data_IF_231297529273
#
_entry.id   IF_231297529273
#
_cell.length_a   1.000
_cell.length_b   1.000
_cell.length_c   1.000
_cell.angle_alpha   90.00
_cell.angle_beta   90.00
_cell.angle_gamma   90.00
#
_symmetry.space_group_name_H-M   'P 1'
#
loop_
_entity.id
_entity.type
_entity.pdbx_description
1 polymer ?
#
# COMPACT_ATOMS: atom_id res chain seq x y z
N UNK A 1 -9.89 -2.58 14.24
CA UNK A 1 -10.94 -1.65 13.67
C UNK A 1 -11.02 -0.14 14.01
N UNK A 2 -11.05 -0.27 15.70
CA UNK A 2 -10.91 0.83 15.84
C UNK A 2 -9.66 2.18 15.91
N UNK A 3 -8.77 1.54 15.31
CA UNK A 3 -7.42 2.56 14.88
C UNK A 3 -7.43 3.10 13.28
N UNK A 4 -8.11 2.58 12.38
CA UNK A 4 -8.33 2.34 11.61
C UNK A 4 -9.43 4.13 11.23
N UNK A 5 -10.27 3.33 12.68
CA UNK A 5 -11.78 4.18 12.52
C UNK A 5 -11.17 5.69 12.80
N UNK A 6 -10.25 5.62 14.40
CA UNK A 6 -9.59 6.84 14.33
C UNK A 6 -8.60 7.87 13.83
N UNK A 7 -8.12 6.83 12.61
CA UNK A 7 -7.43 7.38 11.78
C UNK A 7 -8.28 8.01 10.73
N UNK A 8 -9.41 7.29 9.96
CA UNK A 8 -10.27 7.90 8.87
C UNK A 8 -10.83 8.96 10.08
N UNK A 9 -11.57 9.20 11.68
CA UNK A 9 -11.85 10.46 12.17
C UNK A 9 -11.22 11.75 11.64
N UNK A 10 -9.86 11.10 12.28
CA UNK A 10 -8.82 12.57 12.14
C UNK A 10 -8.85 13.32 10.88
N UNK A 11 -8.65 11.56 10.05
CA UNK A 11 -8.52 12.40 8.04
C UNK A 11 -9.83 13.11 7.66
N UNK A 12 -11.17 12.57 8.16
CA UNK A 12 -12.00 13.20 7.84
C UNK A 12 -12.36 14.99 8.44
N UNK A 13 -12.13 14.58 10.19
CA UNK A 13 -12.56 16.13 10.55
C UNK A 13 -11.10 16.82 9.95
N UNK A 14 -9.97 16.52 9.46
CA UNK A 14 -9.03 17.41 8.87
C UNK A 14 -9.95 17.81 7.74
N UNK A 15 -10.28 16.97 6.51
CA UNK A 15 -10.94 17.74 5.57
C UNK A 15 -11.89 18.56 5.98
N UNK A 16 -13.21 18.17 6.91
CA UNK A 16 -14.13 19.03 6.96
C UNK A 16 -13.18 20.84 7.22
N UNK A 17 -11.81 20.76 8.33
CA UNK A 17 -11.09 22.16 7.95
C UNK A 17 -11.15 22.83 6.82
N UNK A 18 -11.26 21.82 5.84
CA UNK A 18 -10.33 22.92 4.69
C UNK A 18 -11.43 22.88 3.08
N UNK A 19 -12.42 23.02 3.78
CA UNK A 19 -13.77 23.71 2.67
C UNK A 19 -13.70 24.99 2.44
N UNK A 20 -12.62 25.78 1.92
CA UNK A 20 -12.65 27.27 0.94
C UNK A 20 -11.60 27.83 0.83
N UNK A 21 -11.21 28.15 -0.24
CA UNK A 21 -10.95 28.17 -2.14
C UNK A 21 -9.59 28.17 -2.32
N UNK A 22 -8.75 28.08 -1.32
CA UNK A 22 -7.18 28.10 -1.26
C UNK A 22 -6.36 27.07 -0.66
N UNK A 23 -6.66 25.84 -0.50
CA UNK A 23 -5.67 24.87 0.04
C UNK A 23 -6.04 24.01 -1.16
N UNK A 24 -4.55 23.89 -1.95
CA UNK A 24 -4.20 23.11 -3.16
C UNK A 24 -4.03 21.76 -2.72
N UNK A 25 -5.12 20.87 -2.80
CA UNK A 25 -5.05 19.40 -2.15
C UNK A 25 -4.52 18.70 -3.24
N UNK A 26 -4.23 19.37 -4.73
CA UNK A 26 -3.69 18.83 -5.75
C UNK A 26 -1.68 18.29 -5.39
N UNK A 27 -1.42 18.92 -4.00
CA UNK A 27 0.19 18.46 -3.17
C UNK A 27 0.12 17.83 -2.07
N UNK A 28 -0.89 17.24 -1.55
CA UNK A 28 -1.13 16.47 -0.38
C UNK A 28 -0.08 16.99 0.80
N UNK A 29 -0.56 18.28 1.02
CA UNK A 29 -0.13 18.35 2.24
C UNK A 29 -0.57 18.16 3.36
N UNK A 30 -0.11 17.41 4.47
CA UNK A 30 -0.55 16.69 5.41
C UNK A 30 -0.58 17.87 6.84
N UNK A 31 -0.03 19.48 6.33
CA UNK A 31 0.40 20.18 7.15
C UNK A 31 -0.65 21.15 7.37
N UNK A 32 -0.87 22.10 8.38
CA UNK A 32 -1.60 23.62 8.20
C UNK A 32 -0.39 24.17 9.18
N UNK A 33 -0.58 25.99 8.98
CA UNK A 33 0.08 26.41 9.75
C UNK A 33 -1.24 26.84 10.90
N UNK A 34 -0.30 26.97 12.14
CA UNK A 34 -0.95 26.66 13.09
C UNK A 34 -2.41 27.77 13.60
N UNK A 35 -1.99 29.12 12.79
CA UNK A 35 -3.11 30.19 12.63
C UNK A 35 -4.34 30.23 12.08
N UNK A 36 -3.57 29.30 11.16
CA UNK A 36 -5.16 28.94 9.88
C UNK A 36 -5.77 27.99 10.16
N UNK A 37 -5.42 26.81 11.06
CA UNK A 37 -6.47 25.57 11.74
C UNK A 37 -6.77 26.60 13.08
N UNK A 38 -6.18 27.48 14.38
CA UNK A 38 -7.49 27.94 14.92
C UNK A 38 -8.13 28.87 14.35
N UNK A 39 -8.08 29.44 13.94
CA UNK A 39 -8.71 30.34 13.14
C UNK A 39 -10.43 29.66 12.17
N UNK A 40 -9.69 28.42 11.59
CA UNK A 40 -10.73 28.14 11.03
C UNK A 40 -11.74 27.03 12.15
N UNK A 41 -11.59 26.81 13.23
CA UNK A 41 -11.97 25.69 14.51
C UNK A 41 -13.08 26.97 15.23
N UNK A 42 -12.50 28.13 14.88
CA UNK A 42 -13.30 29.26 15.47
C UNK A 42 -14.49 29.79 14.43
N UNK A 43 -14.34 29.50 13.53
CA UNK A 43 -15.17 29.88 12.69
C UNK A 43 -16.49 28.36 11.92
N UNK A 44 -15.61 27.30 12.45
CA UNK A 44 -16.30 26.18 12.79
C UNK A 44 -17.82 26.05 13.99
N UNK A 45 -17.42 27.30 14.67
CA UNK A 45 -17.86 27.33 16.33
C UNK A 45 -17.60 26.60 17.07
N UNK A 46 -16.09 25.37 17.07
CA UNK A 46 -15.88 25.03 18.16
C UNK A 46 -15.27 26.08 18.99
N UNK A 47 -15.86 26.24 20.45
CA UNK A 47 -15.26 26.40 21.28
C UNK A 47 -14.11 26.51 21.87
N UNK A 48 -12.66 26.69 21.78
CA UNK A 48 -11.34 26.44 21.80
C UNK A 48 -11.87 26.80 23.60
N UNK A 49 -11.29 25.98 24.83
CA UNK A 49 -11.68 26.18 26.06
C UNK A 49 -10.12 26.86 26.34
N UNK A 50 -10.26 28.22 26.76
CA UNK A 50 -9.39 29.19 27.05
C UNK A 50 -8.12 29.51 26.44
N UNK A 51 -8.08 31.44 25.83
CA UNK A 51 -7.53 32.08 25.37
C UNK A 51 -6.25 31.64 25.82
N UNK A 52 -5.31 31.85 25.25
CA UNK A 52 -3.24 32.18 25.79
C UNK A 52 -3.12 31.55 26.63
N UNK A 53 -1.93 30.62 25.84
CA UNK A 53 -0.43 30.41 25.98
C UNK A 53 -0.17 28.84 26.14
N UNK A 54 0.75 28.74 25.55
CA UNK A 54 2.08 28.11 25.37
C UNK A 54 1.38 26.18 25.61
N UNK A 55 0.48 25.72 26.22
CA UNK A 55 0.76 24.07 26.44
C UNK A 55 -0.08 23.60 25.39
N UNK A 56 -0.94 24.23 24.49
CA UNK A 56 -1.68 24.01 23.19
C UNK A 56 -0.76 23.45 21.88
N UNK A 57 0.44 24.34 21.86
CA UNK A 57 1.43 24.48 21.10
C UNK A 57 2.36 23.38 21.08
N UNK A 58 2.79 22.75 21.65
CA UNK A 58 3.88 22.00 21.42
C UNK A 58 2.79 20.09 21.12
N UNK A 59 1.75 20.52 21.37
CA UNK A 59 0.92 19.49 20.62
C UNK A 59 0.85 19.32 19.30
N UNK A 60 0.10 20.22 18.58
CA UNK A 60 -0.41 20.72 17.25
C UNK A 60 1.15 20.66 16.53
N UNK A 61 2.04 21.46 17.30
CA UNK A 61 3.53 21.81 16.16
C UNK A 61 4.44 20.94 17.19
N UNK A 62 4.65 19.32 17.00
CA UNK A 62 5.28 18.32 17.98
C UNK A 62 6.86 18.76 17.00
N UNK A 63 7.15 18.97 15.87
CA UNK A 63 7.92 19.19 15.11
C UNK A 63 8.55 20.19 15.15
N UNK A 64 7.89 21.41 16.17
CA UNK A 64 8.62 22.35 16.80
C UNK A 64 8.89 23.65 15.53
N UNK A 65 8.14 23.42 14.33
CA UNK A 65 8.28 23.95 13.14
C UNK A 65 7.41 25.28 12.50
N UNK A 66 6.46 24.94 12.99
CA UNK A 66 5.15 26.08 13.41
C UNK A 66 4.32 25.48 12.64
N UNK A 67 4.23 24.00 12.04
CA UNK A 67 3.18 23.45 11.23
C UNK A 67 2.41 22.35 11.83
N UNK A 68 1.06 21.62 11.89
CA UNK A 68 0.50 21.12 12.33
C UNK A 68 0.74 19.66 11.91
N UNK A 69 1.64 19.09 12.36
CA UNK A 69 1.80 17.52 11.49
C UNK A 69 0.89 16.56 12.04
N UNK A 70 0.12 15.85 10.96
CA UNK A 70 -1.06 15.05 11.15
C UNK A 70 -1.30 13.62 12.14
N UNK A 71 0.19 12.90 11.75
CA UNK A 71 -0.07 11.79 12.27
C UNK A 71 2.15 11.60 12.72
N UNK A 72 2.46 12.30 13.65
CA UNK A 72 3.84 12.02 14.25
C UNK A 72 3.52 10.62 15.07
N UNK A 73 4.56 9.43 14.48
CA UNK A 73 4.65 8.11 14.83
C UNK A 73 5.07 8.04 16.48
N UNK A 74 6.43 9.04 16.42
CA UNK A 74 6.97 8.75 17.99
C UNK A 74 5.70 9.23 19.35
N UNK A 75 4.21 9.94 18.49
CA UNK A 75 3.68 10.07 19.64
C UNK A 75 2.31 9.71 19.10
N UNK A 76 2.02 9.09 18.42
CA UNK A 76 0.72 8.51 18.03
C UNK A 76 -0.06 8.18 18.85
N UNK A 77 0.51 7.20 20.14
CA UNK A 77 -0.87 7.14 21.22
C UNK A 77 -0.45 8.56 21.90
N UNK A 78 0.30 9.64 21.96
CA UNK A 78 0.23 10.91 22.79
C UNK A 78 -1.07 11.35 22.14
N UNK A 79 -0.86 11.75 20.75
CA UNK A 79 -1.85 12.31 20.01
C UNK A 79 -3.47 11.98 20.27
N UNK A 80 -3.56 10.30 20.19
CA UNK A 80 -4.80 9.69 20.40
C UNK A 80 -5.49 10.27 21.57
N UNK A 81 -4.68 10.04 22.63
CA UNK A 81 -5.01 10.49 24.30
C UNK A 81 -5.22 12.17 24.29
N UNK A 82 -4.70 12.77 23.91
CA UNK A 82 -4.58 14.07 23.97
C UNK A 82 -6.15 14.44 22.46
N UNK A 83 -6.51 14.16 21.37
CA UNK A 83 -7.69 14.52 20.46
C UNK A 83 -8.57 14.30 20.78
N UNK A 84 -8.91 12.93 22.30
CA UNK A 84 -9.66 12.41 22.48
C UNK A 84 -10.24 13.78 23.98
N UNK A 85 -9.20 14.00 24.63
CA UNK A 85 -9.46 15.11 25.47
C UNK A 85 -9.63 16.51 24.65
N UNK A 86 -9.19 16.72 24.15
CA UNK A 86 -9.37 17.96 23.21
C UNK A 86 -10.41 18.58 22.54
N UNK A 87 -10.80 17.26 21.33
CA UNK A 87 -11.85 17.71 20.76
C UNK A 87 -13.33 16.99 21.45
N UNK A 88 -13.96 17.79 22.17
CA UNK A 88 -15.26 17.56 22.96
C UNK A 88 -16.81 17.80 22.18
N UNK A 89 -17.18 17.04 21.79
CA UNK A 89 -18.65 17.45 21.18
C UNK A 89 -20.07 17.33 22.48
N UNK A 90 -21.41 18.25 22.54
CA UNK A 90 -21.64 18.18 22.60
C UNK A 90 -23.21 16.89 22.23
N UNK A 91 -22.89 15.73 22.86
CA UNK A 91 -23.71 14.95 22.62
C UNK A 91 -25.82 15.17 22.04
N UNK A 92 -25.93 15.06 21.12
CA UNK A 92 -27.32 15.59 20.61
C UNK A 92 -28.62 14.98 21.51
N UNK A 93 -28.15 14.07 21.93
CA UNK A 93 -29.53 13.35 22.54
C UNK A 93 -29.47 13.66 24.04
N UNK A 94 -28.26 13.65 25.08
CA UNK A 94 -28.40 14.15 26.30
C UNK A 94 -27.68 15.19 26.41
N UNK A 95 -26.93 16.25 25.59
CA UNK A 95 -26.46 17.32 26.51
C UNK A 95 -24.81 17.33 26.26
N UNK A 96 -23.97 15.62 26.74
CA UNK A 96 -23.49 15.87 27.80
C UNK A 96 -22.03 16.08 26.14
N UNK A 97 -21.02 16.47 26.64
CA UNK A 97 -19.87 16.44 26.25
C UNK A 97 -18.76 15.38 25.64
N UNK A 98 -18.65 14.95 24.80
CA UNK A 98 -17.81 13.75 24.28
C UNK A 98 -17.04 14.02 23.58
N UNK A 99 -15.90 12.96 23.30
CA UNK A 99 -14.77 12.89 22.15
C UNK A 99 -15.63 12.98 21.21
N UNK A 100 -14.94 13.71 20.25
CA UNK A 100 -15.14 13.67 18.85
C UNK A 100 -14.55 12.38 18.20
N UNK A 101 -13.25 11.99 18.70
CA UNK A 101 -12.55 11.12 18.47
C UNK A 101 -12.82 9.49 19.85
N UNK A 102 -13.48 8.78 19.92
CA UNK A 102 -12.90 7.83 21.12
C UNK A 102 -11.29 7.23 21.13
N UNK A 103 -11.03 7.15 22.13
CA UNK A 103 -9.95 7.08 22.43
C UNK A 103 -9.80 5.36 22.69
N UNK A 104 -8.51 5.04 22.44
CA UNK A 104 -8.15 3.51 22.76
C UNK A 104 -7.77 3.36 24.28
N UNK A 105 -8.76 2.48 24.67
CA UNK A 105 -8.93 1.67 25.94
C UNK A 105 -7.25 1.23 26.52
N UNK A 106 -6.80 1.02 27.51
CA UNK A 106 -5.19 0.79 27.86
C UNK A 106 -5.31 -0.44 27.39
N UNK A 107 -5.81 -1.66 27.68
CA UNK A 107 -5.47 -2.62 26.93
C UNK A 107 -5.09 -2.74 25.40
N UNK A 108 -5.99 -1.81 24.36
CA UNK A 108 -5.94 -1.94 23.23
C UNK A 108 -4.95 -0.95 23.23
N UNK A 109 -4.10 0.04 23.67
CA UNK A 109 -3.14 1.09 23.31
C UNK A 109 -2.26 -0.32 23.75
N UNK A 110 -1.87 -1.08 24.47
CA UNK A 110 -0.89 -2.09 24.99
C UNK A 110 -1.01 -3.01 23.69
N UNK A 111 -2.27 -3.37 23.32
CA UNK A 111 -2.06 -4.32 22.00
C UNK A 111 -1.34 -3.38 20.94
N UNK A 112 -2.22 -2.53 21.38
CA UNK A 112 -1.25 -1.03 19.55
C UNK A 112 0.33 -1.41 19.76
N UNK A 113 0.85 -1.01 21.53
CA UNK A 113 2.66 -1.10 21.46
C UNK A 113 3.09 -2.70 21.04
N UNK A 114 2.07 -2.96 21.15
CA UNK A 114 2.57 -4.70 20.98
C UNK A 114 3.33 -5.26 19.30
N UNK A 115 1.83 -4.49 18.72
CA UNK A 115 1.85 -4.50 17.26
C UNK A 115 3.24 -3.48 16.39
N UNK A 116 2.87 -2.53 16.80
CA UNK A 116 4.01 -1.63 16.26
C UNK A 116 5.27 -2.21 16.77
N UNK A 117 5.72 -2.47 17.89
CA UNK A 117 7.07 -3.63 18.12
C UNK A 117 7.26 -4.33 17.79
N UNK A 118 6.34 -5.55 16.96
CA UNK A 118 6.41 -6.53 16.45
C UNK A 118 7.30 -6.06 15.04
N UNK A 119 6.56 -5.28 14.26
CA UNK A 119 6.81 -4.87 12.68
C UNK A 119 7.87 -3.99 12.99
N UNK A 120 8.20 -3.03 13.82
CA UNK A 120 9.40 -2.40 13.82
C UNK A 120 10.68 -3.50 14.02
N UNK A 121 9.96 -4.79 14.83
CA UNK A 121 11.89 -5.93 14.96
C UNK A 121 11.79 -6.25 13.51
N UNK A 122 10.47 -6.69 12.95
CA UNK A 122 10.58 -7.48 11.41
C UNK A 122 11.38 -6.62 10.53
N UNK A 123 10.79 -5.27 10.83
CA UNK A 123 11.40 -4.22 9.16
C UNK A 123 12.72 -4.20 9.60
N UNK A 124 13.43 -4.27 10.84
CA UNK A 124 14.56 -3.99 11.13
C UNK A 124 15.61 -5.65 10.69
N UNK A 125 14.92 -6.53 11.02
CA UNK A 125 15.83 -7.62 10.98
C UNK A 125 15.58 -7.84 9.35
N UNK A 126 14.53 -7.69 8.41
CA UNK A 126 14.62 -7.25 6.96
C UNK A 126 15.64 -6.74 6.46
N UNK A 127 15.91 -5.12 7.35
CA UNK A 127 16.92 -4.26 6.48
C UNK A 127 18.19 -4.77 6.72
N UNK A 128 18.69 -5.49 7.71
CA UNK A 128 20.43 -6.39 8.44
C UNK A 128 20.05 -7.37 7.76
N UNK A 129 19.36 -8.07 6.88
CA UNK A 129 19.60 -9.48 6.30
C UNK A 129 19.25 -8.76 4.44
N UNK A 130 18.75 -7.42 4.37
CA UNK A 130 18.91 -6.95 2.99
C UNK A 130 17.62 -8.07 2.56
N UNK A 131 16.45 -8.39 2.93
CA UNK A 131 15.20 -9.09 2.10
C UNK A 131 14.31 -8.05 2.18
N UNK A 132 13.48 -8.38 1.48
CA UNK A 132 11.97 -7.42 1.18
C UNK A 132 11.42 -8.20 1.87
N UNK A 133 10.55 -6.87 3.05
CA UNK A 133 8.95 -6.92 3.73
C UNK A 133 7.64 -6.36 2.31
N UNK A 134 6.91 -7.30 2.11
CA UNK A 134 6.09 -6.49 1.50
C UNK A 134 4.70 -6.83 2.48
N UNK A 135 4.31 -5.82 3.15
CA UNK A 135 2.72 -5.30 4.17
C UNK A 135 1.67 -5.50 3.15
N UNK A 136 1.12 -6.57 3.40
CA UNK A 136 -0.33 -7.08 2.25
C UNK A 136 -1.32 -5.97 2.59
N UNK A 137 -2.27 -5.44 1.61
CA UNK A 137 -3.92 -5.08 2.00
C UNK A 137 -4.48 -6.16 2.15
N UNK A 138 -5.25 -5.44 3.47
CA UNK A 138 -6.83 -6.12 3.83
C UNK A 138 -7.81 -5.16 3.40
N UNK A 139 -9.05 -5.50 4.01
CA UNK A 139 -10.26 -4.52 3.65
C UNK A 139 -10.21 -2.94 3.97
N UNK A 140 -10.90 -2.38 3.24
CA UNK A 140 -10.68 -0.85 3.13
C UNK A 140 -10.71 -0.08 4.69
N UNK A 141 -11.36 -0.87 5.63
CA UNK A 141 -11.48 -0.15 6.96
C UNK A 141 -10.41 -0.73 7.72
N UNK A 142 -9.66 -1.46 7.32
CA UNK A 142 -8.18 -1.42 8.29
C UNK A 142 -6.90 -0.79 7.23
N UNK A 143 -7.43 -0.85 5.90
CA UNK A 143 -6.23 0.05 5.05
C UNK A 143 -5.26 1.03 5.57
N UNK A 144 -6.55 2.50 6.29
CA UNK A 144 -5.81 3.55 6.16
C UNK A 144 -4.71 2.83 7.90
N UNK A 145 -4.74 2.06 8.94
CA UNK A 145 -4.06 2.20 9.71
C UNK A 145 -2.52 0.90 9.23
N UNK A 146 -2.80 0.37 8.38
CA UNK A 146 -1.76 -0.79 7.59
C UNK A 146 -1.18 -0.12 6.86
N UNK A 147 -1.86 1.07 5.61
CA UNK A 147 -0.91 1.76 5.01
C UNK A 147 0.14 2.98 5.89
N UNK A 148 -0.56 3.64 6.76
CA UNK A 148 0.37 4.42 7.55
C UNK A 148 1.29 3.45 8.61
N UNK A 149 1.06 3.15 9.06
CA UNK A 149 1.89 1.66 9.56
C UNK A 149 3.51 1.48 9.09
N UNK A 150 3.04 1.15 7.40
CA UNK A 150 3.99 0.86 6.57
C UNK A 150 4.57 2.02 5.90
N UNK A 151 3.70 3.00 5.78
CA UNK A 151 4.80 3.97 5.14
C UNK A 151 5.94 4.79 6.43
N UNK A 152 5.36 4.79 7.81
CA UNK A 152 6.25 4.94 8.61
C UNK A 152 7.26 3.83 8.69
N UNK A 153 7.25 3.17 8.41
CA UNK A 153 8.74 1.56 8.68
C UNK A 153 9.12 2.10 7.59
N UNK A 154 8.30 2.51 6.10
CA UNK A 154 9.46 2.76 4.78
C UNK A 154 10.65 4.00 5.38
N UNK A 155 9.83 5.15 5.74
CA UNK A 155 10.49 6.42 6.60
C UNK A 155 11.66 6.14 7.64
N UNK A 156 11.21 4.99 8.26
CA UNK A 156 12.28 4.77 9.14
C UNK A 156 13.70 3.36 8.45
N UNK A 157 13.20 2.58 7.49
CA UNK A 157 13.82 1.87 6.99
C UNK A 157 14.58 1.79 5.84
N UNK A 158 13.95 2.21 5.02
CA UNK A 158 14.18 2.61 3.50
C UNK A 158 15.06 3.86 3.37
N UNK A 159 16.49 3.73 3.87
CA UNK A 159 17.32 4.71 3.61
C UNK A 159 18.28 4.96 2.33
N UNK A 160 18.59 3.16 2.17
CA UNK A 160 19.69 3.36 1.03
C UNK A 160 18.67 2.33 0.06
N UNK A 161 17.79 1.56 0.04
CA UNK A 161 16.97 1.26 -0.80
C UNK A 161 15.85 0.19 -0.05
N UNK A 162 14.58 0.46 -1.38
CA UNK A 162 13.62 -0.06 -0.50
C UNK A 162 13.40 -1.70 -0.04
N UNK A 163 13.14 -1.56 1.26
CA UNK A 163 13.30 -2.93 1.85
C UNK A 163 11.61 -3.18 2.25
N UNK A 164 11.03 -2.03 3.04
CA UNK A 164 9.50 -2.36 3.12
C UNK A 164 8.49 -1.99 1.80
N UNK A 165 7.60 -2.70 1.27
CA UNK A 165 6.94 -1.83 1.08
C UNK A 165 5.30 -2.34 1.27
N UNK A 166 4.60 -1.31 0.77
CA UNK A 166 2.79 -0.67 0.83
C UNK A 166 2.36 -1.76 -0.36
N UNK A 167 1.36 -2.10 0.01
CA UNK A 167 0.36 -2.82 -1.33
C UNK A 167 -0.73 -2.07 -1.51
N UNK A 168 -0.74 -1.34 -2.63
CA UNK A 168 -2.19 -1.00 -3.45
C UNK A 168 -2.78 -1.51 -4.13
N UNK A 169 -4.36 -1.62 -3.63
CA UNK A 169 -5.18 -1.92 -4.53
C UNK A 169 -5.93 -1.47 -5.20
N UNK A 170 -5.61 -1.80 -6.43
CA UNK A 170 -6.19 -1.21 -7.96
C UNK A 170 -7.84 -1.23 -8.32
N UNK A 171 -8.28 -1.91 -7.71
CA UNK A 171 -9.87 -2.20 -7.66
C UNK A 171 -10.52 -0.98 -6.96
N UNK A 172 -9.54 -0.33 -6.10
CA UNK A 172 -10.51 0.60 -5.78
C UNK A 172 -10.47 1.99 -5.95
N UNK A 173 -11.16 2.82 -5.87
CA UNK A 173 -11.67 4.19 -6.62
C UNK A 173 -10.43 5.28 -6.66
N UNK A 174 -9.77 5.40 -5.17
CA UNK A 174 -8.91 5.70 -4.30
C UNK A 174 -7.46 5.49 -4.39
N UNK A 175 -7.19 4.31 -5.63
CA UNK A 175 -5.72 3.75 -5.38
C UNK A 175 -4.88 4.79 -6.06
N UNK A 176 -5.55 5.42 -7.08
CA UNK A 176 -4.28 6.79 -8.06
C UNK A 176 -3.85 7.85 -7.03
N UNK A 177 -5.17 8.06 -6.36
CA UNK A 177 -4.74 9.27 -5.57
C UNK A 177 -3.46 8.57 -4.07
N UNK A 178 -4.31 7.48 -3.69
CA UNK A 178 -3.44 7.41 -2.70
C UNK A 178 -1.77 6.90 -2.94
N UNK A 179 -1.45 6.46 -4.10
CA UNK A 179 -0.27 5.60 -4.21
C UNK A 179 0.26 7.63 -4.90
N UNK A 180 -0.41 8.72 -5.45
CA UNK A 180 0.53 9.99 -5.85
C UNK A 180 0.91 10.30 -4.39
N UNK A 181 -0.49 10.11 -3.06
CA UNK A 181 0.28 11.09 -2.18
C UNK A 181 1.22 10.57 -1.33
N UNK A 182 1.35 9.15 -1.51
CA UNK A 182 2.36 8.62 -0.92
C UNK A 182 3.77 8.95 -1.40
N UNK A 183 3.78 8.68 -2.89
CA UNK A 183 4.95 8.95 -3.90
C UNK A 183 5.51 10.49 -3.23
N UNK A 184 4.82 11.24 -3.27
CA UNK A 184 5.54 12.57 -2.86
C UNK A 184 5.46 13.15 -1.36
N UNK A 185 4.81 11.83 -0.57
CA UNK A 185 5.52 12.18 1.06
C UNK A 185 6.75 11.17 0.79
N UNK A 186 7.05 10.04 0.37
CA UNK A 186 8.39 9.62 -0.28
C UNK A 186 9.45 10.82 -0.81
N UNK A 187 8.99 11.52 -1.36
CA UNK A 187 9.77 12.62 -2.06
C UNK A 187 10.43 13.31 -1.02
N UNK A 188 9.50 14.56 -0.30
CA UNK A 188 9.86 15.46 0.58
C UNK A 188 10.63 15.15 1.45
N UNK A 189 10.22 13.59 2.40
CA UNK A 189 10.90 13.24 3.32
C UNK A 189 11.91 12.54 2.95
N UNK A 190 12.64 12.38 1.57
CA UNK A 190 13.81 11.45 0.69
C UNK A 190 13.82 10.42 1.48
N UNK A 191 12.81 9.49 1.42
CA UNK A 191 13.14 7.98 1.73
C UNK A 191 12.75 7.15 0.12
N UNK A 192 13.06 5.73 0.44
CA UNK A 192 13.49 5.23 -0.85
C UNK A 192 11.89 4.69 -0.59
N UNK A 193 11.03 4.74 -1.60
CA UNK A 193 9.33 4.07 -2.12
C UNK A 193 9.59 2.49 -2.41
N UNK A 194 8.42 2.20 -1.47
CA UNK A 194 8.08 0.68 -1.82
C UNK A 194 6.23 0.34 -2.64
N UNK A 195 6.20 0.16 -3.17
CA UNK A 195 4.81 -0.24 -3.55
C UNK A 195 4.78 -1.74 -4.25
N UNK A 196 4.07 -2.36 -3.87
CA UNK A 196 3.25 -3.72 -4.40
C UNK A 196 2.36 -3.54 -5.39
N UNK A 197 1.98 -3.26 -6.61
CA UNK A 197 0.62 -2.89 -7.15
C UNK A 197 -0.42 -4.44 -6.89
N UNK A 198 -1.50 -4.69 -6.30
CA UNK A 198 -2.22 -5.66 -6.93
C UNK A 198 -4.07 -5.21 -7.50
N UNK A 199 -4.53 -6.18 -7.89
CA UNK A 199 -5.89 -5.97 -7.81
C UNK A 199 -6.65 -5.18 -7.14
N UNK A 200 -6.70 -6.56 -6.48
CA UNK A 200 -7.45 -6.30 -4.84
C UNK A 200 -7.69 -8.21 -4.45
N UNK A 201 -8.15 -8.41 -3.44
CA UNK A 201 -8.26 -9.76 -2.90
C UNK A 201 -10.24 -10.19 -1.97
N UNK A 202 -10.94 -8.86 -2.20
CA UNK A 202 -12.02 -8.78 -1.03
C UNK A 202 -13.16 -8.03 -1.53
N UNK A 203 -13.51 -8.29 -2.80
CA UNK A 203 -14.52 -7.39 -3.92
C UNK A 203 -15.74 -7.35 -3.36
N UNK A 204 -16.12 -8.82 -2.96
CA UNK A 204 -17.13 -9.47 -2.55
C UNK A 204 -17.55 -9.08 -1.13
N UNK A 205 -16.60 -8.94 -0.29
CA UNK A 205 -16.84 -8.57 1.02
C UNK A 205 -17.16 -6.98 1.21
N UNK A 206 -16.39 -6.62 -0.05
CA UNK A 206 -16.55 -4.39 -0.07
C UNK A 206 -17.86 -4.14 -0.44
N UNK A 207 -18.57 -4.94 -1.60
CA UNK A 207 -19.60 -4.60 -1.48
C UNK A 207 -20.55 -4.83 -0.74
N UNK A 208 -20.86 -6.45 0.01
CA UNK A 208 -21.48 -6.26 0.86
C UNK A 208 -21.34 -5.16 1.91
N UNK A 209 -20.38 -5.09 2.39
CA UNK A 209 -20.13 -4.01 3.94
C UNK A 209 -20.72 -2.51 3.51
N UNK A 210 -20.91 -2.08 1.86
CA UNK A 210 -21.08 -1.06 1.47
C UNK A 210 -22.46 -0.85 1.43
N UNK A 211 -23.39 -1.90 1.38
CA UNK A 211 -24.78 -2.10 1.13
C UNK A 211 -25.47 -1.91 2.40
N UNK A 212 -24.83 -3.07 3.74
CA UNK A 212 -25.10 -3.23 5.00
C UNK A 212 -25.18 -2.17 5.92
N UNK A 213 -24.07 -0.85 5.57
CA UNK A 213 -23.32 0.06 5.86
C UNK A 213 -24.70 1.11 5.25
N UNK A 214 -24.50 1.37 4.29
CA UNK A 214 -25.33 2.06 3.45
C UNK A 214 -24.34 3.34 3.15
N UNK A 215 -22.65 3.17 2.83
CA UNK A 215 -21.93 3.87 2.01
C UNK A 215 -21.53 3.79 0.79
N UNK A 216 -20.79 4.76 0.25
CA UNK A 216 -20.87 4.52 -1.24
C UNK A 216 -19.98 3.28 -1.25
N UNK A 217 -20.44 2.21 -3.13
CA UNK A 217 -19.34 1.30 -3.03
C UNK A 217 -17.71 1.80 -3.32
N UNK A 218 -16.81 1.59 -2.73
CA UNK A 218 -15.34 2.48 -2.96
C UNK A 218 -15.03 1.35 -4.01
N UNK A 219 -15.15 0.44 -4.30
CA UNK A 219 -14.44 -0.41 -5.80
C UNK A 219 -15.08 0.34 -7.00
N UNK A 220 -14.40 0.16 -8.10
CA UNK A 220 -14.43 0.66 -9.10
C UNK A 220 -15.26 -0.40 -10.13
N UNK A 221 -16.69 -0.19 -10.39
CA UNK A 221 -17.73 -0.43 -11.21
C UNK A 221 -17.47 -2.05 -12.18
N UNK A 222 -16.77 -1.76 -12.73
CA UNK A 222 -16.18 -3.00 -13.47
C UNK A 222 -14.86 -3.45 -13.68
N UNK A 223 -14.52 -4.63 -14.02
CA UNK A 223 -13.07 -5.13 -14.40
C UNK A 223 -12.19 -4.73 -14.81
N UNK A 224 -12.68 -4.02 -16.52
CA UNK A 224 -12.21 -2.81 -17.26
C UNK A 224 -11.80 -1.59 -16.39
N UNK A 225 -12.65 -1.22 -15.92
CA UNK A 225 -12.28 0.15 -15.05
C UNK A 225 -11.04 -0.11 -14.33
N UNK A 226 -11.09 -1.63 -13.56
CA UNK A 226 -10.08 -1.96 -12.32
C UNK A 226 -8.74 -1.89 -13.43
N UNK A 227 -9.01 -2.83 -14.50
CA UNK A 227 -7.50 -2.66 -15.21
C UNK A 227 -7.19 -1.36 -15.79
N UNK A 228 -7.74 -0.44 -16.08
CA UNK A 228 -7.75 0.92 -16.07
C UNK A 228 -7.06 1.67 -15.43
N UNK A 229 -7.25 1.72 -14.13
CA UNK A 229 -6.93 1.85 -12.98
C UNK A 229 -5.41 1.14 -12.45
N UNK A 230 -5.87 0.29 -12.41
CA UNK A 230 -4.39 -0.35 -12.02
C UNK A 230 -3.06 0.16 -13.62
N UNK A 231 -3.69 0.33 -14.75
CA UNK A 231 -2.57 0.38 -15.52
C UNK A 231 -2.00 2.13 -15.23
N UNK A 232 -3.21 3.28 -15.19
CA UNK A 232 -2.38 4.41 -14.85
C UNK A 232 -1.66 4.35 -13.41
N UNK A 233 -2.17 3.78 -12.18
CA UNK A 233 -1.54 3.92 -10.90
C UNK A 233 0.55 3.30 -11.81
N UNK A 234 0.34 2.46 -12.43
CA UNK A 234 1.45 1.47 -13.20
C UNK A 234 2.33 2.74 -13.71
N UNK A 235 1.30 3.44 -14.30
CA UNK A 235 2.30 4.64 -15.38
C UNK A 235 2.65 5.68 -14.74
N UNK A 236 1.86 6.14 -13.89
CA UNK A 236 2.37 7.14 -12.94
C UNK A 236 3.68 6.57 -11.77
N UNK A 237 3.24 5.68 -11.47
CA UNK A 237 4.92 5.15 -10.53
C UNK A 237 5.96 4.82 -11.99
N UNK A 238 5.79 4.49 -13.18
CA UNK A 238 6.80 4.12 -14.13
C UNK A 238 7.52 5.94 -14.69
N UNK A 239 6.65 6.88 -14.10
CA UNK A 239 7.15 8.03 -14.55
C UNK A 239 7.62 8.87 -13.29
N UNK A 240 7.47 8.17 -12.23
CA UNK A 240 7.86 8.90 -11.04
C UNK A 240 9.67 8.14 -11.08
N UNK A 241 9.51 7.18 -11.64
CA UNK A 241 10.97 6.29 -11.31
C UNK A 241 11.69 7.01 -12.89
N UNK A 242 11.48 7.41 -13.49
CA UNK A 242 11.86 8.09 -14.48
C UNK A 242 12.20 9.52 -14.29
N UNK A 243 11.48 10.70 -13.14
CA UNK A 243 11.80 11.73 -12.84
C UNK A 243 12.45 12.07 -11.69
N UNK A 244 13.13 10.80 -11.06
CA UNK A 244 13.65 11.21 -9.74
C UNK A 244 15.15 9.97 -10.17
N UNK A 245 15.89 10.39 -8.96
CA UNK A 245 17.06 9.09 -9.04
C UNK A 245 16.72 7.43 -8.78
N UNK A 246 17.79 7.25 -9.96
CA UNK A 246 17.76 5.34 -10.04
C UNK A 246 18.06 5.15 -8.73
N UNK A 247 16.79 4.12 -8.36
CA UNK A 247 16.53 3.37 -7.48
C UNK A 247 15.96 3.80 -6.24
N UNK A 248 15.59 4.77 -6.09
CA UNK A 248 14.52 5.76 -5.38
C UNK A 248 12.84 4.70 -5.14
N UNK A 249 12.79 4.83 -6.58
CA UNK A 249 11.63 3.52 -6.38
C UNK A 249 11.58 2.65 -6.71
N UNK A 250 11.12 1.34 -5.91
CA UNK A 250 11.11 0.06 -6.54
C UNK A 250 9.88 -0.70 -6.08
N UNK A 251 9.47 -1.33 -7.32
CA UNK A 251 7.58 -1.66 -7.49
C UNK A 251 7.99 -3.29 -7.54
N UNK A 252 6.56 -3.86 -7.15
CA UNK A 252 6.27 -5.19 -7.13
C UNK A 252 4.92 -5.45 -8.43
N UNK A 253 4.71 -5.25 -9.14
CA UNK A 253 4.15 -5.83 -10.23
C UNK A 253 3.28 -7.10 -10.17
N UNK A 254 1.82 -7.25 -9.17
CA UNK A 254 1.48 -8.45 -9.19
C UNK A 254 0.06 -8.83 -9.82
N UNK A 255 0.45 -9.53 -10.54
CA UNK A 255 -0.55 -10.33 -11.75
C UNK A 255 -0.33 -11.02 -12.28
N UNK A 256 -1.59 -11.71 -12.35
CA UNK A 256 -1.69 -13.06 -14.04
C UNK A 256 -2.27 -12.81 -14.86
N UNK A 257 -2.42 -11.50 -15.61
CA UNK A 257 -3.08 -11.08 -16.32
C UNK A 257 -2.08 -10.97 -17.53
N UNK A 258 -1.65 -11.96 -18.52
CA UNK A 258 -0.57 -11.80 -19.96
C UNK A 258 -0.66 -10.26 -20.30
N UNK A 259 -1.93 -9.50 -20.23
CA UNK A 259 -1.80 -7.99 -20.92
C UNK A 259 -1.10 -7.31 -20.61
N UNK A 260 -1.28 -7.27 -18.49
CA UNK A 260 -1.29 -6.20 -17.91
C UNK A 260 0.60 -6.39 -17.78
N UNK A 261 0.92 -7.35 -17.22
CA UNK A 261 2.60 -8.12 -17.65
C UNK A 261 2.64 -7.09 -19.21
N UNK A 262 2.25 -7.59 -20.20
CA UNK A 262 2.60 -6.74 -21.64
C UNK A 262 2.85 -5.21 -21.45
N UNK A 263 1.67 -4.57 -20.50
CA UNK A 263 1.79 -3.38 -20.41
C UNK A 263 3.32 -3.00 -19.30
N UNK A 264 3.13 -3.73 -19.24
CA UNK A 264 4.16 -3.32 -17.45
C UNK A 264 5.61 -3.62 -18.34
N UNK A 265 6.03 -4.37 -19.38
CA UNK A 265 7.08 -4.64 -20.26
C UNK A 265 7.14 -3.37 -20.97
N UNK A 266 6.14 -3.12 -21.85
CA UNK A 266 5.50 -1.66 -22.61
C UNK A 266 6.41 -0.81 -22.04
N UNK A 267 5.84 0.07 -20.79
CA UNK A 267 5.65 0.74 -19.58
C UNK A 267 7.64 0.70 -19.32
N UNK A 268 8.26 -0.20 -19.29
CA UNK A 268 9.29 -0.08 -18.60
C UNK A 268 10.48 0.02 -19.57
N UNK A 269 9.96 -0.61 -21.06
CA UNK A 269 11.14 0.49 -22.20
C UNK A 269 10.47 1.51 -22.36
N UNK A 270 9.24 2.30 -22.81
CA UNK A 270 9.05 3.41 -22.64
C UNK A 270 9.80 4.58 -21.82
N UNK A 271 9.74 4.16 -20.46
CA UNK A 271 10.10 4.83 -19.72
C UNK A 271 12.10 4.45 -19.41
N UNK A 272 12.59 3.74 -20.12
CA UNK A 272 14.01 3.42 -20.13
C UNK A 272 14.47 2.76 -18.47
N UNK A 273 13.30 2.25 -18.38
CA UNK A 273 14.08 0.96 -17.25
C UNK A 273 14.00 -0.73 -17.61
N UNK A 274 15.71 -0.66 -17.68
CA UNK A 274 16.00 -2.19 -18.13
C UNK A 274 15.80 -3.34 -16.50
N UNK A 275 15.75 -4.59 -16.74
CA UNK A 275 16.01 -5.51 -15.94
C UNK A 275 16.82 -5.64 -14.92
N UNK A 276 17.72 -5.26 -15.86
CA UNK A 276 19.02 -4.89 -14.91
C UNK A 276 18.78 -4.23 -13.43
N UNK A 277 18.19 -3.04 -13.68
CA UNK A 277 18.06 -1.98 -12.81
C UNK A 277 17.36 -2.59 -11.40
N UNK A 278 17.00 -3.77 -11.81
CA UNK A 278 16.09 -4.63 -10.59
C UNK A 278 15.06 -3.78 -9.79
N UNK A 279 14.49 -2.65 -10.42
CA UNK A 279 13.64 -1.37 -9.42
C UNK A 279 12.24 -2.36 -9.37
N UNK A 280 12.11 -2.79 -10.60
CA UNK A 280 10.70 -3.48 -10.80
C UNK A 280 10.73 -5.28 -10.78
N UNK A 281 9.63 -5.59 -10.33
CA UNK A 281 9.67 -6.76 -9.75
C UNK A 281 7.77 -7.67 -10.38
N UNK A 282 8.10 -8.52 -11.23
CA UNK A 282 6.94 -9.35 -11.17
C UNK A 282 6.27 -10.01 -10.39
N UNK A 283 5.10 -10.58 -9.54
CA UNK A 283 5.07 -11.00 -8.53
C UNK A 283 3.59 -11.90 -8.73
N UNK A 284 3.77 -13.27 -8.82
CA UNK A 284 2.85 -14.02 -9.61
C UNK A 284 2.31 -15.41 -8.23
N UNK A 285 0.96 -15.81 -7.95
CA UNK A 285 1.26 -17.02 -7.10
C UNK A 285 1.52 -18.50 -7.53
N UNK A 286 2.33 -19.12 -6.44
CA UNK A 286 2.78 -20.15 -7.13
C UNK A 286 1.48 -21.28 -7.37
N UNK A 287 1.93 -22.08 -8.87
CA UNK A 287 1.37 -22.89 -8.88
C UNK A 287 0.40 -22.14 -10.59
N UNK A 288 0.37 -20.56 -10.62
CA UNK A 288 -0.23 -19.87 -11.94
C UNK A 288 0.00 -19.54 -12.52
N UNK A 289 0.25 -19.79 -13.90
CA UNK A 289 0.32 -18.94 -14.79
C UNK A 289 2.31 -19.18 -15.47
N UNK A 290 2.66 -20.55 -15.18
CA UNK A 290 4.16 -20.04 -15.38
C UNK A 290 4.57 -19.99 -16.75
N UNK A 291 3.84 -20.25 -17.74
CA UNK A 291 3.54 -20.25 -19.28
C UNK A 291 3.66 -18.27 -19.49
N UNK A 292 3.40 -17.31 -18.30
CA UNK A 292 3.96 -15.74 -18.11
C UNK A 292 5.29 -15.96 -17.17
N UNK A 293 5.22 -16.64 -16.19
CA UNK A 293 6.51 -16.27 -15.49
C UNK A 293 8.16 -16.91 -15.78
N UNK A 294 8.15 -18.34 -16.97
CA UNK A 294 9.16 -18.33 -17.49
C UNK A 294 9.85 -17.58 -18.45
N UNK A 295 9.30 -17.25 -19.23
CA UNK A 295 9.77 -15.97 -20.15
C UNK A 295 10.14 -14.90 -20.16
N UNK A 296 9.04 -14.26 -18.97
CA UNK A 296 9.98 -12.98 -18.20
C UNK A 296 11.10 -13.60 -17.57
N UNK A 297 11.70 -14.50 -16.88
CA UNK A 297 13.28 -14.83 -16.28
C UNK A 297 13.94 -15.24 -17.16
N UNK A 298 13.26 -15.83 -18.50
CA UNK A 298 14.44 -15.77 -19.26
C UNK A 298 14.49 -14.61 -19.91
N UNK A 299 13.99 -13.60 -20.07
CA UNK A 299 14.57 -12.12 -20.53
C UNK A 299 14.53 -11.42 -19.62
N UNK A 300 15.66 -12.03 -18.38
CA UNK A 300 15.95 -10.81 -17.27
C UNK A 300 15.47 -10.44 -16.27
N UNK A 301 13.98 -10.17 -16.36
CA UNK A 301 12.93 -9.98 -15.33
C UNK A 301 13.16 -10.39 -13.91
N UNK A 302 13.05 -9.53 -13.12
CA UNK A 302 12.83 -10.30 -11.62
C UNK A 302 11.53 -10.74 -11.26
N UNK A 303 11.28 -11.96 -11.48
CA UNK A 303 9.75 -13.00 -10.87
C UNK A 303 9.86 -13.59 -9.61
N UNK A 304 9.16 -13.34 -9.36
CA UNK A 304 8.68 -13.76 -7.58
C UNK A 304 7.57 -14.49 -7.86
N UNK A 305 7.62 -15.85 -7.20
CA UNK A 305 6.24 -16.79 -6.87
C UNK A 305 5.64 -16.82 -5.06
N UNK A 306 4.94 -15.97 -4.90
CA UNK A 306 4.22 -15.90 -4.02
C UNK A 306 3.73 -17.10 -3.32
N UNK A 307 4.47 -17.82 -2.53
CA UNK A 307 4.18 -19.58 -1.65
C UNK A 307 3.74 -19.22 -0.38
N UNK A 308 2.79 -19.82 0.16
CA UNK A 308 1.95 -19.77 1.19
C UNK A 308 2.29 -21.08 2.06
N UNK A 309 3.11 -21.32 3.49
CA UNK A 309 3.89 -21.84 3.97
C UNK A 309 2.75 -22.25 5.56
N UNK A 310 2.42 -22.51 5.63
CA UNK A 310 2.10 -23.12 7.40
C UNK A 310 0.76 -24.31 7.41
N UNK A 311 0.86 -24.35 8.82
CA UNK A 311 -0.49 -25.58 8.91
C UNK A 311 -1.51 -25.42 7.63
N UNK A 312 -2.46 -26.28 7.21
CA UNK A 312 -3.46 -26.27 6.55
C UNK A 312 -4.41 -25.89 6.82
N UNK A 313 -4.66 -25.97 8.39
CA UNK A 313 -6.07 -25.39 9.03
C UNK A 313 -5.40 -23.50 9.10
N UNK A 314 -4.48 -23.20 9.23
CA UNK A 314 -3.93 -22.00 9.29
C UNK A 314 -4.28 -20.99 7.59
N UNK A 315 -4.02 -21.57 6.80
CA UNK A 315 -4.17 -21.61 5.30
C UNK A 315 -5.49 -21.42 4.84
N UNK A 316 -6.03 -22.18 4.91
CA UNK A 316 -7.45 -22.81 4.36
C UNK A 316 -8.34 -21.06 4.09
N UNK A 317 -8.53 -20.09 4.53
CA UNK A 317 -8.73 -18.70 4.49
C UNK A 317 -8.00 -18.21 3.06
N UNK A 318 -7.01 -17.95 2.62
CA UNK A 318 -6.33 -18.36 1.57
C UNK A 318 -6.69 -19.07 1.08
N UNK A 319 -7.02 -20.46 0.67
CA UNK A 319 -7.33 -21.00 0.00
C UNK A 319 -8.70 -20.81 -0.91
N UNK A 320 -9.43 -20.77 0.32
CA UNK A 320 -10.83 -20.20 0.13
C UNK A 320 -10.95 -19.16 -1.10
N UNK A 321 -10.16 -17.82 -0.79
CA UNK A 321 -10.12 -16.94 -1.59
C UNK A 321 -9.53 -17.16 -2.84
N UNK A 322 -8.12 -18.32 -2.91
CA UNK A 322 -8.08 -18.09 -4.16
C UNK A 322 -8.84 -19.62 -4.84
N UNK A 323 -9.51 -20.22 -4.55
CA UNK A 323 -10.91 -20.97 -5.29
C UNK A 323 -12.11 -20.53 -5.76
N UNK A 324 -12.19 -18.81 -5.10
CA UNK A 324 -13.17 -18.00 -5.52
C UNK A 324 -12.47 -17.06 -7.12
N UNK A 325 -11.20 -16.83 -6.82
CA UNK A 325 -10.60 -15.94 -7.61
C UNK A 325 -10.09 -16.97 -9.03
N UNK A 326 -10.14 -18.71 -8.66
CA UNK A 326 -9.73 -19.41 -9.69
C UNK A 326 -11.01 -19.73 -10.60
N UNK A 327 -12.44 -19.40 -10.02
CA UNK A 327 -13.78 -20.14 -10.64
C UNK A 327 -13.88 -19.70 -12.21
N UNK A 328 -13.27 -18.83 -12.62
CA UNK A 328 -12.63 -18.24 -13.79
C UNK A 328 -11.30 -18.90 -14.85
N UNK A 329 -10.99 -19.64 -13.99
CA UNK A 329 -9.64 -19.98 -14.46
C UNK A 329 -9.42 -21.46 -14.73
N UNK A 330 -11.02 -22.01 -15.07
CA UNK A 330 -10.96 -23.39 -15.88
C UNK A 330 -10.34 -22.86 -17.58
N UNK A 331 -10.84 -21.43 -18.10
CA UNK A 331 -10.06 -21.09 -19.50
C UNK A 331 -8.82 -21.05 -19.03
N UNK A 332 -7.73 -20.81 -18.57
CA UNK A 332 -6.71 -20.13 -18.04
C UNK A 332 -5.54 -21.63 -18.07
N UNK A 333 -6.34 -22.64 -17.43
CA UNK A 333 -5.67 -24.22 -16.98
C UNK A 333 -5.78 -24.87 -18.99
N UNK A 334 -6.58 -24.37 -19.19
CA UNK A 334 -7.17 -25.16 -20.70
C UNK A 334 -5.93 -24.76 -21.86
N UNK A 335 -5.63 -23.29 -21.51
CA UNK A 335 -4.56 -22.47 -22.35
C UNK A 335 -3.22 -23.19 -22.03
N UNK A 336 -3.10 -22.95 -20.46
CA UNK A 336 -1.67 -24.04 -20.10
C UNK A 336 -1.12 -25.16 -20.31
N UNK A 337 -2.48 -26.12 -20.61
CA UNK A 337 -2.62 -27.76 -20.94
C UNK A 337 -2.20 -27.38 -22.30
N UNK A 338 -2.75 -26.91 -23.12
CA UNK A 338 -2.78 -26.52 -24.30
C UNK A 338 -1.29 -26.53 -24.57
N UNK A 339 -0.42 -24.93 -24.00
CA UNK A 339 0.87 -25.01 -24.61
C UNK A 339 1.59 -25.63 -24.06
N UNK A 340 1.64 -26.76 -22.93
CA UNK A 340 2.56 -27.44 -22.24
C UNK A 340 2.63 -28.79 -23.67
N UNK A 341 1.44 -29.03 -23.85
CA UNK A 341 1.16 -29.98 -25.12
C UNK A 341 1.99 -29.58 -26.59
N UNK A 342 1.86 -28.24 -26.93
CA UNK A 342 2.64 -27.53 -28.03
C UNK A 342 3.64 -27.62 -27.67
N UNK A 343 4.67 -27.28 -26.03
CA UNK A 343 5.60 -27.54 -26.26
C UNK A 343 6.55 -28.48 -26.44
N UNK A 344 5.71 -30.61 -25.55
CA UNK A 344 6.38 -31.21 -25.65
C UNK A 344 6.51 -31.80 -27.15
N UNK A 345 4.79 -31.54 -27.72
CA UNK A 345 5.23 -31.78 -29.42
C UNK A 345 6.28 -31.44 -30.30
N UNK A 346 6.76 -30.10 -29.50
CA UNK A 346 8.22 -29.44 -30.70
C UNK A 346 8.74 -30.24 -29.73
N UNK A 347 9.60 -30.33 -28.79
CA UNK A 347 10.65 -31.16 -28.38
C UNK A 347 10.83 -32.99 -28.90
N UNK A 348 9.65 -33.21 -28.83
CA UNK A 348 9.44 -34.61 -29.79
C UNK A 348 10.20 -34.16 -30.88
N UNK A 349 9.32 -33.44 -31.70
CA UNK A 349 9.92 -33.03 -33.19
C UNK A 349 11.05 -32.91 -33.24
N UNK A 350 11.60 -31.97 -32.68
CA UNK A 350 13.13 -31.54 -32.52
C UNK A 350 13.87 -32.45 -31.98
N UNK A 351 13.92 -33.19 -31.59
CA UNK A 351 14.60 -34.06 -30.64
C UNK A 351 15.35 -33.62 -29.53
N UNK A 352 14.65 -32.21 -28.86
CA UNK A 352 15.17 -31.34 -28.09
C UNK A 352 14.65 -31.87 -26.22
N UNK A 353 14.66 -33.45 -25.79
CA UNK A 353 13.90 -33.82 -25.63
C UNK A 353 14.82 -33.50 -23.90
N UNK A 354 16.12 -33.23 -23.69
CA UNK A 354 16.59 -32.95 -22.31
C UNK A 354 16.73 -30.76 -22.62
N UNK A 355 16.50 -30.50 -21.47
CA UNK A 355 16.76 -29.14 -21.08
C UNK A 355 18.08 -28.77 -20.41
N UNK A 356 18.40 -27.92 -20.92
CA UNK A 356 19.96 -28.05 -20.13
C UNK A 356 19.60 -26.21 -19.47
N UNK A 357 19.23 -25.98 -18.21
CA UNK A 357 18.79 -25.10 -17.35
C UNK A 357 19.74 -23.68 -18.05
N UNK A 358 21.28 -24.35 -17.75
CA UNK A 358 22.46 -23.45 -17.35
C UNK A 358 22.87 -23.02 -19.04
N UNK A 359 22.24 -23.54 -20.20
CA UNK A 359 22.62 -22.85 -21.24
C UNK A 359 21.97 -21.26 -21.42
N UNK A 360 21.53 -20.96 -20.68
CA UNK A 360 20.98 -19.26 -21.26
C UNK A 360 21.03 -18.94 -19.82
N UNK A 361 21.77 -18.73 -18.44
CA UNK A 361 22.25 -18.25 -17.74
C UNK A 361 23.38 -17.64 -17.82
N UNK A 362 23.51 -15.89 -17.94
CA UNK A 362 24.82 -15.58 -18.02
C UNK A 362 25.33 -15.63 -16.92
N UNK A 363 26.59 -16.44 -16.54
CA UNK A 363 27.33 -16.79 -15.46
C UNK A 363 27.66 -15.37 -14.41
N UNK A 364 26.74 -15.96 -13.73
CA UNK A 364 26.91 -15.12 -12.22
C UNK A 364 27.77 -15.82 -11.60
N UNK A 365 29.38 -15.80 -11.98
CA UNK A 365 30.14 -16.05 -10.85
C UNK A 365 30.65 -14.65 -10.54
N UNK A 366 31.12 -14.28 -9.04
CA UNK A 366 31.44 -13.25 -8.35
C UNK A 366 30.74 -12.01 -7.63
N UNK A 367 29.39 -12.21 -7.10
CA UNK A 367 28.60 -11.39 -6.21
C UNK A 367 28.63 -11.94 -4.59
N UNK A 368 29.74 -12.64 -3.99
CA UNK A 368 29.42 -13.32 -2.69
C UNK A 368 30.96 -12.85 -2.52
N UNK A 369 31.38 -11.55 -1.84
CA UNK A 369 32.40 -11.63 -1.29
C UNK A 369 31.99 -9.87 -0.76
#
# INVERSE_FOLDING_TARGET
LQMSDVLNTVKNFFRLCQESPAGDYETGGRRFHLEDFDKRLMDMGVRLRDGGSRKRVTIMDISNNQEVDLLDWHNLLEINRSLSKLFLIPDLKTGQLRPLVEGLSESEEDQMKNMLRRVNTLAKYASEKGVRIMVDAEQTYFQPAISRLTMEMMRKFNKERSVVFNTYQCYLKQAYNNIVVDLDFARREDFYFGAKLVRGAYMEQERERAISVGYEDPINPTYDATTDMYHSVMEEVMRQINLRERGKIAVMIASHNENTIREAVELMKRYNIGPKDRLICFGQLLGMCDHVSFPLGQAGYSVYKYVPFGPVDEVLPYLSRRAMENRGMLKKVKKEKRLLYEELTRRMKTGQLNYDPNAHIPTHTNLIN
#
